data_IF_411494033101
#
_entry.id   IF_411494033101
#
_cell.length_a   1.000
_cell.length_b   1.000
_cell.length_c   1.000
_cell.angle_alpha   90.00
_cell.angle_beta   90.00
_cell.angle_gamma   90.00
#
_symmetry.space_group_name_H-M   'P 1'
#
loop_
_entity.id
_entity.type
_entity.pdbx_description
1 polymer ?
#
# COMPACT_ATOMS: atom_id res chain seq x y z
N UNK A 1 20.70 2.20 28.51
CA UNK A 1 20.95 3.81 28.44
C UNK A 1 20.32 4.75 28.68
N UNK A 2 20.81 5.42 30.05
CA UNK A 2 20.21 6.69 30.06
C UNK A 2 20.70 8.43 29.29
N UNK A 3 19.85 8.75 28.82
CA UNK A 3 19.76 9.94 27.64
C UNK A 3 19.00 10.86 28.23
N UNK A 4 19.77 11.97 28.53
CA UNK A 4 19.34 13.68 29.19
C UNK A 4 19.23 14.57 28.34
N UNK A 5 18.08 14.54 27.37
CA UNK A 5 17.84 16.18 26.44
C UNK A 5 17.12 16.98 27.18
N UNK A 6 17.21 18.02 27.75
CA UNK A 6 16.43 19.53 28.65
C UNK A 6 16.55 20.22 27.16
N UNK A 7 14.76 19.82 27.38
CA UNK A 7 14.37 21.14 26.14
C UNK A 7 13.48 22.17 27.03
N UNK A 8 13.78 23.30 26.83
CA UNK A 8 13.10 24.57 27.56
C UNK A 8 11.54 24.22 27.02
N UNK A 9 10.52 24.19 27.85
CA UNK A 9 8.64 23.90 27.71
C UNK A 9 8.22 25.36 27.19
N UNK A 10 7.85 25.58 25.96
CA UNK A 10 6.59 26.26 25.73
C UNK A 10 5.82 26.04 24.04
N UNK A 11 4.53 25.64 24.39
CA UNK A 11 4.39 24.97 23.36
C UNK A 11 3.78 23.61 23.34
N UNK A 12 2.52 23.02 24.04
CA UNK A 12 2.51 21.45 23.23
C UNK A 12 2.42 21.21 21.90
N UNK A 13 3.45 20.86 20.84
CA UNK A 13 2.99 20.40 19.68
C UNK A 13 2.35 18.95 19.90
N UNK A 14 1.66 18.95 19.44
CA UNK A 14 0.87 17.41 19.14
C UNK A 14 1.98 16.54 18.19
N UNK A 15 2.63 15.52 18.15
CA UNK A 15 3.50 15.18 17.03
C UNK A 15 2.46 14.82 15.92
N UNK A 16 3.19 15.30 14.88
CA UNK A 16 2.83 14.86 13.65
C UNK A 16 2.74 13.57 13.33
N UNK A 17 2.00 12.80 13.16
CA UNK A 17 1.98 11.27 12.47
C UNK A 17 2.98 11.35 11.40
N UNK A 18 3.86 10.34 11.49
CA UNK A 18 4.40 10.35 10.44
C UNK A 18 4.12 9.54 9.63
N UNK A 19 3.95 9.19 7.99
CA UNK A 19 3.42 8.68 6.68
C UNK A 19 4.47 7.88 6.80
N UNK A 20 4.45 6.52 6.58
CA UNK A 20 5.11 5.04 6.56
C UNK A 20 4.98 4.74 5.46
N UNK A 21 5.42 4.09 4.13
CA UNK A 21 4.99 3.74 2.61
C UNK A 21 6.24 2.40 3.01
N UNK A 22 5.43 1.17 2.74
CA UNK A 22 6.13 -0.16 2.44
C UNK A 22 5.70 -0.71 0.79
N UNK A 23 7.07 -0.44 0.34
CA UNK A 23 7.05 -0.90 -1.05
C UNK A 23 7.03 -2.92 -1.16
N UNK A 24 5.88 -3.18 -1.47
CA UNK A 24 5.54 -4.79 -1.43
C UNK A 24 5.51 -5.46 -2.83
N UNK A 25 6.40 -6.63 -3.14
CA UNK A 25 6.94 -6.67 -4.58
C UNK A 25 5.77 -7.53 -4.64
N UNK A 26 5.02 -8.11 -4.36
CA UNK A 26 3.62 -9.13 -4.63
C UNK A 26 2.76 -8.67 -3.12
N UNK A 27 1.25 -9.19 -3.30
CA UNK A 27 0.54 -8.82 -2.03
C UNK A 27 0.45 -10.43 -1.13
N UNK A 28 1.51 -10.00 0.02
CA UNK A 28 1.63 -10.68 0.98
C UNK A 28 2.88 -10.62 1.83
N UNK A 29 4.50 -10.27 0.64
CA UNK A 29 5.06 -10.02 1.35
C UNK A 29 5.22 -8.65 2.28
N UNK A 30 4.48 -7.61 2.70
CA UNK A 30 4.89 -6.87 3.61
C UNK A 30 3.90 -6.96 4.74
N UNK A 31 3.00 -8.16 4.31
CA UNK A 31 2.31 -8.56 5.96
C UNK A 31 3.07 -9.73 6.77
N UNK A 32 4.06 -10.60 6.20
CA UNK A 32 4.92 -11.55 6.40
C UNK A 32 6.19 -11.29 6.41
N UNK A 33 6.85 -10.08 6.07
CA UNK A 33 8.37 -9.64 6.32
C UNK A 33 7.74 -8.33 8.05
N UNK A 34 6.96 -7.24 7.41
CA UNK A 34 6.94 -6.19 8.06
C UNK A 34 5.45 -6.44 8.75
N UNK A 35 4.97 -7.44 9.16
CA UNK A 35 3.62 -7.19 10.00
C UNK A 35 3.22 -6.71 11.13
N UNK A 36 4.10 -7.18 12.30
CA UNK A 36 4.41 -6.71 13.00
C UNK A 36 5.08 -5.30 13.85
N UNK A 37 5.77 -5.01 12.61
CA UNK A 37 6.03 -3.43 12.47
C UNK A 37 4.81 -2.55 12.17
N UNK A 38 4.26 -3.07 11.07
CA UNK A 38 2.88 -2.42 10.78
C UNK A 38 1.83 -2.07 11.88
N UNK A 39 1.82 -3.67 12.34
CA UNK A 39 0.85 -2.96 13.35
C UNK A 39 1.43 -2.19 14.88
N UNK A 40 2.70 -2.35 14.87
CA UNK A 40 2.79 -1.17 16.18
C UNK A 40 2.67 0.26 15.65
N UNK A 41 3.42 0.15 14.72
CA UNK A 41 3.15 1.80 14.06
C UNK A 41 1.70 1.97 13.83
N UNK A 42 0.81 1.55 13.75
CA UNK A 42 -0.92 1.78 13.65
C UNK A 42 -1.50 2.09 14.65
N UNK A 43 -0.89 1.33 15.80
CA UNK A 43 -1.42 1.22 17.55
C UNK A 43 -0.94 2.63 17.98
N UNK A 44 0.85 3.05 17.68
CA UNK A 44 1.62 4.09 17.73
C UNK A 44 0.40 5.68 17.31
N UNK A 45 -0.91 5.00 16.46
CA UNK A 45 -1.42 5.95 15.59
C UNK A 45 -0.38 6.34 14.20
N UNK A 46 0.42 6.21 13.90
CA UNK A 46 0.96 6.56 12.80
C UNK A 46 0.28 5.93 11.24
N UNK A 47 0.89 7.04 9.89
CA UNK A 47 -0.20 6.63 9.22
C UNK A 47 0.64 5.44 8.18
N UNK A 48 0.35 4.41 7.70
CA UNK A 48 0.81 3.51 6.79
C UNK A 48 0.02 3.14 5.26
N UNK A 49 1.01 2.80 4.49
CA UNK A 49 0.45 2.93 3.30
C UNK A 49 0.99 1.60 3.04
N UNK A 50 0.56 0.47 2.16
CA UNK A 50 1.52 -0.56 1.58
C UNK A 50 1.20 -0.13 -0.15
N UNK A 51 2.38 -0.05 -0.46
CA UNK A 51 1.93 0.13 -2.30
C UNK A 51 2.69 -1.54 -2.71
N UNK A 52 1.62 -1.98 -3.16
CA UNK A 52 2.05 -3.26 -4.00
C UNK A 52 2.37 -3.48 -5.27
N UNK A 53 3.52 -3.77 -5.53
CA UNK A 53 4.46 -3.29 -7.42
C UNK A 53 2.95 -4.46 -8.32
N UNK A 54 3.78 -6.01 -8.01
CA UNK A 54 3.31 -6.76 -8.90
C UNK A 54 2.03 -7.17 -8.71
N UNK A 55 1.10 -7.06 -8.81
CA UNK A 55 -0.50 -7.49 -8.16
C UNK A 55 -1.27 -7.62 -9.62
N UNK A 56 -0.42 -7.30 -10.84
CA UNK A 56 -0.89 -7.56 -11.72
C UNK A 56 -1.19 -9.07 -12.63
N UNK A 57 -2.01 -9.18 -12.97
CA UNK A 57 -2.10 -10.73 -14.33
C UNK A 57 -1.12 -10.35 -15.39
N UNK A 58 -1.72 -11.95 -16.54
CA UNK A 58 -1.17 -11.67 -17.57
C UNK A 58 -1.58 -10.13 -18.54
N UNK A 59 -0.89 -10.20 -19.43
CA UNK A 59 -1.04 -8.70 -20.07
C UNK A 59 -2.47 -9.04 -21.35
N UNK A 60 -3.27 -9.50 -21.18
CA UNK A 60 -4.67 -9.28 -22.15
C UNK A 60 -4.90 -9.93 -23.22
N UNK A 61 -3.63 -10.82 -23.74
CA UNK A 61 -4.16 -11.60 -25.39
C UNK A 61 -3.18 -13.01 -24.74
N UNK A 62 -3.23 -13.42 -24.05
CA UNK A 62 -1.63 -14.57 -23.98
C UNK A 62 -2.44 -16.11 -23.36
N UNK A 63 -2.49 -17.39 -23.47
CA UNK A 63 -3.18 -18.57 -22.86
C UNK A 63 -1.65 -18.92 -22.04
N UNK A 64 -2.48 -18.93 -20.56
CA UNK A 64 -1.64 -19.10 -19.38
C UNK A 64 -1.19 -20.40 -19.47
N UNK A 65 0.31 -20.71 -19.70
CA UNK A 65 0.97 -21.96 -19.18
C UNK A 65 0.56 -22.79 -18.36
N UNK A 66 0.97 -23.60 -18.07
CA UNK A 66 1.07 -24.90 -17.19
C UNK A 66 1.66 -24.52 -15.93
N UNK A 67 2.98 -24.20 -16.18
CA UNK A 67 3.83 -23.42 -14.92
C UNK A 67 2.93 -22.12 -14.41
N UNK A 68 2.56 -21.09 -15.23
CA UNK A 68 2.35 -19.95 -14.57
C UNK A 68 0.71 -20.60 -14.04
N UNK A 69 -0.35 -21.41 -14.52
CA UNK A 69 -1.87 -21.54 -13.24
C UNK A 69 -1.09 -22.46 -12.53
N UNK A 70 0.04 -23.17 -12.17
CA UNK A 70 1.04 -23.55 -10.85
C UNK A 70 1.18 -22.48 -10.13
N UNK A 71 1.68 -21.45 -10.54
CA UNK A 71 2.40 -20.62 -9.78
C UNK A 71 1.18 -19.27 -9.25
N UNK A 72 -0.15 -19.36 -9.66
CA UNK A 72 -1.20 -18.66 -9.54
C UNK A 72 -2.54 -18.72 -9.58
N UNK A 73 -2.89 -19.94 -9.95
CA UNK A 73 -4.31 -20.19 -9.12
C UNK A 73 -5.46 -19.42 -9.81
N UNK A 74 -5.42 -19.05 -11.50
CA UNK A 74 -5.80 -18.23 -12.06
C UNK A 74 -7.94 -18.22 -11.88
N UNK A 75 -8.72 -17.53 -12.72
CA UNK A 75 -8.55 -16.29 -13.56
C UNK A 75 -10.06 -15.03 -13.88
N UNK A 76 -9.89 -14.01 -14.32
CA UNK A 76 -9.06 -13.03 -13.62
C UNK A 76 -9.68 -11.16 -14.27
N UNK A 77 -9.54 -10.77 -13.69
CA UNK A 77 -9.50 -8.61 -14.42
C UNK A 77 -8.83 -7.83 -13.08
N UNK A 78 -8.34 -6.67 -14.56
CA UNK A 78 -7.79 -5.33 -14.04
C UNK A 78 -7.87 -4.42 -15.29
N UNK A 79 -8.35 -3.36 -14.93
CA UNK A 79 -8.91 -1.25 -15.81
C UNK A 79 -7.68 -0.73 -14.99
N UNK A 80 -6.66 -0.19 -15.60
CA UNK A 80 -5.77 0.80 -15.09
C UNK A 80 -5.81 1.99 -14.56
N UNK A 81 -5.64 2.74 -13.63
CA UNK A 81 -5.36 2.29 -12.40
C UNK A 81 -6.45 2.56 -11.21
N UNK A 82 -6.49 1.52 -10.20
CA UNK A 82 -7.50 1.82 -9.37
C UNK A 82 -7.11 2.37 -8.10
N UNK A 83 -7.82 3.48 -8.15
CA UNK A 83 -7.27 4.33 -6.53
C UNK A 83 -7.81 3.91 -5.63
N UNK A 84 -8.58 3.28 -5.58
CA UNK A 84 -9.65 2.76 -4.54
C UNK A 84 -8.80 1.98 -3.08
N UNK A 85 -8.67 2.40 -2.08
CA UNK A 85 -7.87 2.21 -0.94
C UNK A 85 -8.62 0.99 -0.44
N UNK A 86 -9.93 0.79 -0.91
CA UNK A 86 -10.19 -0.51 -0.18
C UNK A 86 -11.64 -0.97 -0.98
N UNK A 87 -11.67 -2.17 -1.15
CA UNK A 87 -13.36 -2.42 -1.52
C UNK A 87 -13.68 -3.12 -0.56
N UNK A 88 -14.98 -2.08 -0.09
CA UNK A 88 -15.88 -2.47 0.88
C UNK A 88 -17.11 -3.90 1.18
N UNK A 89 -17.17 -4.33 -0.41
CA UNK A 89 -17.80 -5.63 -0.42
C UNK A 89 -17.16 -6.58 -0.40
N UNK A 90 -15.93 -6.68 -0.09
CA UNK A 90 -14.94 -7.53 0.27
C UNK A 90 -14.49 -8.24 1.87
N UNK A 91 -15.26 -6.80 3.06
CA UNK A 91 -15.19 -6.50 4.21
C UNK A 91 -16.09 -7.15 4.70
N UNK A 92 -16.89 -8.34 4.83
CA UNK A 92 -17.87 -9.08 5.45
C UNK A 92 -17.94 -8.92 6.90
N UNK A 93 -19.17 -8.31 7.50
CA UNK A 93 -19.54 -7.92 8.86
C UNK A 93 -19.55 -9.77 9.92
N UNK A 94 -18.31 -8.99 10.67
CA UNK A 94 -18.35 -10.00 11.79
C UNK A 94 -19.12 -10.60 12.52
N UNK A 95 -20.48 -9.86 12.37
CA UNK A 95 -21.76 -10.12 13.01
C UNK A 95 -22.44 -10.27 11.49
N UNK A 96 -23.69 -10.96 11.26
CA UNK A 96 -24.74 -11.15 10.53
C UNK A 96 -25.67 -10.23 10.54
N UNK A 97 -25.77 -8.70 9.93
CA UNK A 97 -26.30 -7.70 10.04
C UNK A 97 -27.96 -7.90 8.90
N UNK A 98 -28.89 -7.64 9.81
CA UNK A 98 -30.06 -8.33 9.03
C UNK A 98 -30.86 -7.02 9.05
N UNK A 99 -31.42 -6.84 7.51
CA UNK A 99 -31.58 -5.03 7.64
C UNK A 99 -33.15 -5.27 8.50
N UNK A 100 -33.77 -4.23 8.41
CA UNK A 100 -34.83 -3.82 9.27
C UNK A 100 -36.50 -4.46 8.86
N UNK A 101 -37.52 -4.14 8.92
CA UNK A 101 -39.02 -4.30 8.34
C UNK A 101 -38.96 -3.64 7.05
N UNK A 102 -38.04 -2.98 6.59
CA UNK A 102 -38.00 -1.97 5.25
C UNK A 102 -37.30 -2.41 4.70
N UNK A 103 -36.20 -3.23 5.26
CA UNK A 103 -34.78 -3.55 4.05
C UNK A 103 -33.74 -2.56 4.12
N UNK A 104 -33.59 -1.53 5.41
CA UNK A 104 -32.76 -0.69 5.51
C UNK A 104 -31.85 -1.37 6.32
N UNK A 105 -30.55 -1.23 6.42
CA UNK A 105 -29.36 -1.27 7.54
C UNK A 105 -29.47 -0.40 8.54
N UNK A 106 -28.89 -0.66 9.53
CA UNK A 106 -29.36 -0.48 10.55
C UNK A 106 -28.20 0.86 11.38
N UNK A 107 -27.40 1.33 10.28
CA UNK A 107 -26.51 2.22 9.87
C UNK A 107 -27.03 3.42 8.53
N UNK A 108 -27.85 2.84 8.10
CA UNK A 108 -28.03 3.81 6.80
C UNK A 108 -28.56 5.30 7.40
N UNK A 109 -27.67 6.18 6.85
CA UNK A 109 -28.82 7.60 7.74
C UNK A 109 -29.94 8.06 7.27
N UNK A 110 -31.01 8.07 7.67
CA UNK A 110 -32.34 8.04 7.70
C UNK A 110 -32.71 9.25 6.83
N UNK A 111 -33.14 9.07 5.74
CA UNK A 111 -33.43 10.24 4.90
C UNK A 111 -33.20 11.83 5.20
N UNK A 112 -34.21 11.94 6.11
CA UNK A 112 -34.62 13.15 6.88
C UNK A 112 -33.20 14.01 7.71
N UNK A 113 -32.32 12.91 7.92
CA UNK A 113 -31.03 13.57 8.45
C UNK A 113 -30.13 13.38 6.97
N UNK A 114 -30.40 12.91 6.33
CA UNK A 114 -29.48 13.19 5.31
C UNK A 114 -29.85 14.84 4.61
N UNK A 115 -31.03 14.58 4.27
CA UNK A 115 -31.54 16.43 3.94
C UNK A 115 -31.10 17.23 4.95
N UNK A 116 -30.69 16.96 6.10
CA UNK A 116 -30.41 18.50 7.50
C UNK A 116 -28.85 18.35 7.17
N UNK A 117 -28.50 17.38 6.93
CA UNK A 117 -26.64 17.57 6.80
C UNK A 117 -26.42 18.07 5.92
N UNK A 118 -27.10 17.88 4.42
CA UNK A 118 -27.10 18.56 3.20
C UNK A 118 -26.95 19.60 3.24
N UNK A 119 -28.24 20.58 4.44
CA UNK A 119 -28.40 22.09 4.25
C UNK A 119 -27.09 22.33 5.15
N UNK A 120 -26.71 21.45 6.79
CA UNK A 120 -25.80 22.30 7.09
C UNK A 120 -24.32 22.53 6.05
N UNK A 121 -23.89 21.10 5.53
CA UNK A 121 -22.84 21.23 4.42
C UNK A 121 -23.18 22.62 3.47
N UNK A 122 -24.09 22.83 2.80
CA UNK A 122 -24.38 23.77 1.76
C UNK A 122 -24.34 25.32 2.77
N UNK A 123 -24.80 25.37 3.83
CA UNK A 123 -24.22 25.98 4.82
C UNK A 123 -23.12 26.87 5.12
N UNK A 124 -22.36 25.47 5.53
CA UNK A 124 -20.76 25.72 5.95
C UNK A 124 -19.91 26.00 4.35
N UNK A 125 -20.31 25.35 3.73
CA UNK A 125 -19.83 26.03 2.16
C UNK A 125 -19.47 27.27 1.50
N UNK A 126 -21.20 27.97 2.08
CA UNK A 126 -21.48 29.26 1.55
C UNK A 126 -20.16 30.10 2.69
N UNK A 127 -20.54 29.62 3.75
CA UNK A 127 -19.78 30.26 5.03
C UNK A 127 -18.11 30.71 4.71
N UNK A 128 -17.65 29.71 4.26
CA UNK A 128 -16.61 29.35 3.79
C UNK A 128 -16.06 30.30 2.79
N UNK A 129 -16.88 30.37 1.91
CA UNK A 129 -16.22 30.97 0.52
C UNK A 129 -16.92 32.32 0.25
N UNK A 130 -16.97 32.97 1.39
CA UNK A 130 -17.66 34.69 1.22
C UNK A 130 -17.21 35.25 0.86
N UNK A 131 -15.77 35.21 0.26
CA UNK A 131 -15.02 36.31 -0.62
C UNK A 131 -15.17 35.85 -2.32
N UNK A 132 -15.83 34.86 -2.23
CA UNK A 132 -15.88 34.39 -3.80
C UNK A 132 -17.31 34.46 -4.28
N UNK A 133 -17.35 34.79 -5.88
CA UNK A 133 -19.06 34.90 -6.46
C UNK A 133 -19.35 33.97 -6.89
N UNK A 134 -19.13 33.10 -6.62
CA UNK A 134 -19.18 31.76 -6.81
C UNK A 134 -19.04 30.77 -5.89
N UNK A 135 -20.15 29.83 -5.52
CA UNK A 135 -20.55 28.57 -4.57
C UNK A 135 -21.00 27.76 -5.09
N UNK A 136 -20.21 26.06 -4.90
CA UNK A 136 -20.87 25.38 -5.59
C UNK A 136 -21.38 24.38 -4.32
N UNK A 137 -22.71 23.89 -3.99
CA UNK A 137 -23.36 23.32 -3.17
C UNK A 137 -22.56 21.85 -2.92
N UNK A 138 -22.36 21.37 -1.55
CA UNK A 138 -21.92 20.54 -1.33
C UNK A 138 -22.75 19.09 -2.01
N UNK A 139 -22.33 18.08 -1.96
CA UNK A 139 -22.66 16.88 -2.32
C UNK A 139 -22.32 16.07 -1.65
N UNK A 140 -23.34 15.46 -0.61
CA UNK A 140 -23.34 14.46 0.81
C UNK A 140 -23.29 12.98 -0.03
N UNK A 141 -24.63 12.85 -0.77
CA UNK A 141 -25.14 11.83 -1.03
C UNK A 141 -24.19 10.95 -2.81
N UNK A 142 -23.41 12.08 -2.93
CA UNK A 142 -23.00 11.37 -4.12
C UNK A 142 -23.49 11.53 -5.73
N UNK A 143 -24.72 11.84 -5.28
CA UNK A 143 -26.32 11.62 -6.49
C UNK A 143 -26.17 12.90 -8.04
N UNK A 144 -26.43 12.35 -8.96
CA UNK A 144 -26.27 13.20 -9.96
C UNK A 144 -27.91 13.95 -9.69
N UNK A 145 -27.80 15.51 -9.95
CA UNK A 145 -29.37 16.13 -9.73
C UNK A 145 -28.89 17.16 -11.00
N UNK A 146 -30.24 18.10 -11.21
CA UNK A 146 -30.18 18.87 -12.18
C UNK A 146 -29.38 20.57 -11.38
N UNK A 147 -29.78 20.29 -10.19
CA UNK A 147 -28.86 21.58 -9.64
C UNK A 147 -26.98 21.00 -9.27
N UNK A 148 -26.64 19.28 -9.44
CA UNK A 148 -25.41 19.07 -9.39
C UNK A 148 -25.25 17.76 -10.46
N UNK A 149 -24.73 18.20 -11.49
CA UNK A 149 -24.87 17.38 -12.68
C UNK A 149 -24.21 16.42 -13.69
N UNK A 150 -23.35 16.38 -12.10
CA UNK A 150 -21.21 15.68 -11.95
C UNK A 150 -21.52 14.79 -10.52
N UNK A 151 -21.34 13.70 -10.48
CA UNK A 151 -21.36 12.77 -9.40
C UNK A 151 -20.10 12.74 -9.54
N UNK A 152 -19.16 12.28 -8.44
CA UNK A 152 -17.36 12.37 -8.46
C UNK A 152 -17.75 10.54 -8.74
N UNK A 153 -17.33 10.46 -10.39
CA UNK A 153 -17.39 9.09 -11.07
C UNK A 153 -16.11 8.27 -10.27
N UNK A 154 -15.43 8.76 -9.39
CA UNK A 154 -14.28 7.46 -8.96
C UNK A 154 -14.41 7.39 -7.55
N UNK A 155 -14.95 6.54 -6.73
CA UNK A 155 -15.39 6.23 -5.27
C UNK A 155 -14.07 6.55 -4.53
N UNK A 156 -14.17 7.39 -3.93
CA UNK A 156 -13.61 8.29 -2.57
C UNK A 156 -14.03 6.97 -1.58
N UNK A 157 -14.68 6.18 -1.84
CA UNK A 157 -15.21 5.15 -0.85
C UNK A 157 -14.97 3.22 -1.03
N UNK A 158 -14.60 3.15 -2.32
CA UNK A 158 -14.16 1.62 -2.68
C UNK A 158 -15.72 1.56 -3.53
N UNK A 159 -15.29 0.07 -4.48
CA UNK A 159 -16.70 -0.33 -4.93
C UNK A 159 -17.03 -1.27 -4.17
N UNK A 160 -18.75 -1.38 -4.65
CA UNK A 160 -19.65 -2.27 -4.01
C UNK A 160 -20.01 -3.57 -4.78
N UNK A 161 -19.25 -3.68 -5.48
CA UNK A 161 -19.38 -5.22 -6.77
C UNK A 161 -18.44 -5.89 -5.44
N UNK A 162 -19.38 -6.99 -5.05
CA UNK A 162 -19.10 -8.11 -4.32
C UNK A 162 -17.98 -9.66 -5.11
N UNK A 163 -17.08 -9.69 -5.19
CA UNK A 163 -15.98 -10.46 -5.34
C UNK A 163 -16.77 -11.67 -5.14
N UNK A 164 -17.00 -12.80 -6.07
CA UNK A 164 -17.54 -13.87 -5.83
C UNK A 164 -15.75 -14.94 -5.90
N UNK A 165 -15.50 -15.23 -4.39
CA UNK A 165 -14.85 -16.06 -4.10
C UNK A 165 -14.75 -17.36 -4.78
N UNK A 166 -15.68 -18.15 -5.29
CA UNK A 166 -15.68 -19.29 -5.56
C UNK A 166 -15.37 -19.40 -7.21
N UNK A 167 -15.43 -18.32 -7.88
CA UNK A 167 -14.98 -17.87 -9.17
C UNK A 167 -14.05 -16.96 -9.66
N UNK A 168 -13.59 -16.20 -8.26
CA UNK A 168 -12.23 -15.55 -8.47
C UNK A 168 -10.90 -16.21 -8.89
N UNK A 169 -9.78 -15.63 -9.21
CA UNK A 169 -8.49 -16.21 -8.93
C UNK A 169 -8.29 -15.84 -8.04
N UNK A 170 -6.67 -16.79 -7.98
CA UNK A 170 -5.59 -16.90 -6.93
C UNK A 170 -4.96 -15.15 -6.76
N UNK A 171 -4.70 -14.91 -7.59
CA UNK A 171 -4.30 -12.96 -8.07
C UNK A 171 -5.59 -12.25 -7.08
N UNK A 172 -6.83 -12.04 -7.80
CA UNK A 172 -8.03 -11.67 -6.87
C UNK A 172 -8.53 -12.18 -5.70
N UNK A 173 -8.00 -13.07 -5.16
CA UNK A 173 -8.20 -13.62 -3.55
C UNK A 173 -6.85 -13.24 -3.15
N UNK A 174 -5.57 -13.68 -3.63
CA UNK A 174 -4.25 -12.56 -3.04
C UNK A 174 -4.72 -11.42 -2.60
N UNK A 175 -5.20 -10.69 -3.91
CA UNK A 175 -5.53 -9.03 -3.79
C UNK A 175 -6.56 -8.82 -2.77
N UNK A 176 -7.25 -9.67 -2.35
CA UNK A 176 -8.62 -9.80 -1.49
C UNK A 176 -8.07 -9.84 0.03
N UNK A 177 -7.22 -10.92 0.19
CA UNK A 177 -6.05 -11.47 1.53
C UNK A 177 -5.33 -10.19 1.96
N UNK A 178 -4.63 -9.32 1.09
CA UNK A 178 -3.39 -8.19 1.45
C UNK A 178 -4.85 -7.06 1.46
N UNK A 179 -6.31 -6.62 1.34
CA UNK A 179 -6.78 -5.79 1.27
C UNK A 179 -7.53 -5.54 2.73
N UNK A 180 -7.78 -7.34 2.88
CA UNK A 180 -8.15 -7.59 4.49
C UNK A 180 -7.23 -7.45 5.36
N UNK A 181 -6.06 -7.39 5.36
CA UNK A 181 -4.83 -7.75 6.49
C UNK A 181 -4.78 -5.59 6.38
N UNK A 182 -4.49 -5.39 5.52
CA UNK A 182 -4.81 -4.15 4.82
C UNK A 182 -5.63 -3.17 5.59
N UNK A 183 -6.67 -3.53 5.87
CA UNK A 183 -7.83 -3.41 6.81
C UNK A 183 -7.83 -3.66 8.25
N UNK A 184 -7.17 -4.65 8.45
CA UNK A 184 -7.42 -5.41 9.69
C UNK A 184 -6.21 -4.25 10.33
N UNK A 185 -4.98 -3.92 9.93
CA UNK A 185 -4.47 -3.31 10.57
C UNK A 185 -4.45 -1.74 10.39
N UNK A 186 -5.43 -1.44 9.87
CA UNK A 186 -6.21 -0.04 9.41
C UNK A 186 -5.24 0.62 8.62
N UNK A 187 -4.53 0.05 7.61
CA UNK A 187 -3.07 0.17 7.11
C UNK A 187 -4.41 0.77 5.58
N UNK A 188 -3.84 1.57 4.75
CA UNK A 188 -3.98 1.81 3.10
C UNK A 188 -3.80 1.21 2.53
N UNK A 189 -3.97 0.64 1.54
CA UNK A 189 -3.19 -0.26 0.05
C UNK A 189 -3.27 0.72 -1.21
N UNK A 190 -1.87 0.17 -1.83
CA UNK A 190 -2.20 1.07 -3.18
C UNK A 190 -1.71 0.12 -4.56
N UNK A 191 -2.71 -0.21 -5.32
CA UNK A 191 -2.29 -1.33 -6.57
C UNK A 191 -1.57 -0.65 -7.60
N UNK A 192 -0.46 -0.96 -7.66
CA UNK A 192 0.59 -0.56 -8.98
C UNK A 192 0.57 -1.67 -9.76
N UNK A 193 -0.54 -3.03 -9.95
CA UNK A 193 -1.14 -3.75 -10.58
C UNK A 193 0.17 -3.96 -11.91
N UNK A 194 1.39 -4.20 -11.82
CA UNK A 194 2.54 -4.48 -12.30
C UNK A 194 2.23 -6.10 -12.99
N UNK A 195 2.46 -6.52 -13.84
CA UNK A 195 2.45 -8.29 -14.20
C UNK A 195 3.48 -8.54 -13.45
N UNK A 196 3.11 -9.41 -12.37
CA UNK A 196 4.40 -10.37 -11.91
C UNK A 196 5.35 -11.14 -12.82
N UNK A 197 6.42 -11.26 -12.41
CA UNK A 197 7.77 -11.90 -13.18
C UNK A 197 7.50 -13.39 -13.95
N UNK A 198 6.19 -13.93 -13.50
CA UNK A 198 5.66 -15.48 -14.11
C UNK A 198 5.16 -14.71 -15.71
N UNK A 199 3.96 -13.41 -15.89
CA UNK A 199 3.35 -12.62 -16.66
C UNK A 199 4.75 -12.52 -17.74
N UNK A 200 5.66 -12.01 -16.85
CA UNK A 200 6.92 -11.12 -18.02
C UNK A 200 8.12 -12.06 -18.70
N UNK A 201 7.39 -13.23 -18.06
CA UNK A 201 8.38 -14.40 -18.86
C UNK A 201 9.41 -15.36 -17.96
N UNK A 202 9.62 -15.61 -17.07
CA UNK A 202 10.19 -16.53 -16.14
C UNK A 202 9.58 -17.31 -15.89
N UNK A 203 10.35 -18.45 -15.85
CA UNK A 203 9.93 -20.01 -16.11
C UNK A 203 10.61 -20.49 -15.37
N UNK A 204 9.87 -21.50 -14.20
CA UNK A 204 10.41 -22.25 -13.06
C UNK A 204 11.23 -21.46 -11.77
N UNK A 205 11.72 -21.91 -10.85
CA UNK A 205 12.32 -21.53 -9.50
C UNK A 205 13.49 -20.79 -9.91
N UNK A 206 14.46 -21.45 -10.81
CA UNK A 206 15.72 -20.75 -11.24
C UNK A 206 15.73 -19.66 -12.03
N UNK A 207 14.72 -19.16 -12.20
CA UNK A 207 14.53 -18.20 -13.51
C UNK A 207 14.03 -17.03 -12.40
N UNK A 208 12.94 -17.76 -11.55
CA UNK A 208 12.33 -16.70 -10.78
C UNK A 208 13.37 -16.17 -9.09
N UNK A 209 14.03 -16.64 -9.00
CA UNK A 209 15.17 -16.89 -8.12
C UNK A 209 16.66 -16.79 -8.44
N UNK A 210 16.65 -16.41 -9.61
CA UNK A 210 18.34 -16.24 -10.41
C UNK A 210 18.54 -14.68 -10.31
N UNK A 211 18.92 -14.01 -11.71
CA UNK A 211 19.23 -12.75 -11.64
C UNK A 211 17.76 -12.24 -12.24
N UNK A 212 17.68 -11.15 -12.57
CA UNK A 212 16.94 -10.16 -13.09
C UNK A 212 16.93 -10.05 -14.82
N UNK A 213 16.56 -10.50 -15.89
CA UNK A 213 16.62 -10.32 -17.34
C UNK A 213 17.24 -8.72 -17.76
N UNK A 214 17.84 -8.88 -18.61
CA UNK A 214 17.79 -7.49 -19.56
C UNK A 214 17.25 -6.51 -19.92
N UNK A 215 16.49 -7.21 -19.95
CA UNK A 215 15.29 -6.90 -20.95
C UNK A 215 13.39 -6.24 -20.05
N UNK A 216 13.90 -6.74 -18.44
CA UNK A 216 13.27 -6.35 -17.54
C UNK A 216 13.52 -5.31 -16.71
N UNK A 217 13.11 -4.64 -16.90
CA UNK A 217 13.99 -2.99 -16.11
C UNK A 217 13.41 -2.51 -14.64
N UNK A 218 13.99 -2.64 -13.47
CA UNK A 218 13.56 -1.69 -12.58
C UNK A 218 12.01 -0.66 -12.62
N UNK A 219 11.28 -0.65 -11.87
CA UNK A 219 9.97 -0.18 -12.25
C UNK A 219 10.49 1.81 -11.88
N UNK A 220 10.83 2.21 -12.07
CA UNK A 220 12.00 3.19 -11.42
C UNK A 220 10.99 4.52 -11.09
N UNK A 221 10.96 4.75 -12.79
CA UNK A 221 10.47 5.85 -12.69
C UNK A 221 8.58 6.17 -11.99
N UNK A 222 7.44 4.76 -11.58
CA UNK A 222 6.93 4.93 -11.06
C UNK A 222 6.89 4.59 -10.00
N UNK A 223 7.79 3.58 -9.23
CA UNK A 223 7.70 3.64 -7.76
C UNK A 223 8.19 5.42 -7.54
N UNK A 224 8.95 5.59 -8.21
CA UNK A 224 9.56 7.03 -7.44
C UNK A 224 8.46 8.19 -7.30
N UNK A 225 7.37 7.90 -8.87
CA UNK A 225 6.72 9.26 -8.74
C UNK A 225 5.29 8.43 -7.76
N UNK A 226 5.31 7.66 -7.00
CA UNK A 226 4.60 7.23 -6.58
C UNK A 226 5.01 7.29 -4.80
N UNK A 227 6.05 7.15 -4.64
CA UNK A 227 6.04 7.29 -3.52
C UNK A 227 6.31 9.19 -3.35
N UNK A 228 6.71 9.70 -4.16
CA UNK A 228 6.39 11.53 -3.80
C UNK A 228 5.39 12.10 -3.95
N UNK A 229 4.73 11.02 -4.69
CA UNK A 229 2.92 11.34 -4.98
C UNK A 229 2.28 11.33 -3.07
N UNK A 230 2.68 10.26 -2.27
CA UNK A 230 2.52 9.78 -1.10
C UNK A 230 3.17 10.72 0.33
N UNK A 231 3.64 11.72 -0.54
CA UNK A 231 4.93 12.69 0.95
C UNK A 231 5.20 11.80 1.86
N UNK A 232 6.08 10.67 2.12
CA UNK A 232 6.54 9.51 3.10
C UNK A 232 7.40 10.56 3.96
N UNK A 233 7.44 9.99 5.60
CA UNK A 233 8.57 10.44 6.07
C UNK A 233 9.57 9.01 6.08
N UNK A 234 8.62 7.99 6.14
CA UNK A 234 9.76 6.86 6.10
C UNK A 234 9.51 6.01 5.10
N UNK A 235 10.15 5.66 4.15
CA UNK A 235 9.97 4.44 2.64
C UNK A 235 10.57 2.88 3.33
N UNK A 236 10.19 1.99 2.82
CA UNK A 236 10.66 0.26 3.55
C UNK A 236 10.75 -0.17 1.90
N UNK A 237 11.53 -0.48 1.24
CA UNK A 237 11.97 -1.64 0.76
C UNK A 237 12.71 -2.85 1.01
N UNK A 238 12.29 -4.11 0.36
CA UNK A 238 12.71 -5.52 0.27
C UNK A 238 13.90 -5.07 0.16
N UNK A 239 14.95 -6.08 0.75
CA UNK A 239 15.82 -6.43 1.16
C UNK A 239 16.29 -6.97 -0.18
N UNK A 240 15.58 -7.82 -0.69
CA UNK A 240 15.67 -9.16 -1.39
C UNK A 240 16.42 -10.22 -1.72
N UNK A 241 16.21 -10.50 -0.25
CA UNK A 241 16.61 -12.10 0.16
C UNK A 241 15.90 -12.57 0.31
N UNK A 242 16.70 -14.39 -0.36
CA UNK A 242 16.10 -15.18 -1.36
C UNK A 242 16.21 -14.95 -2.37
N UNK A 243 16.31 -13.90 -3.20
CA UNK A 243 17.00 -13.89 -4.72
C UNK A 243 15.99 -13.70 -5.28
N UNK A 244 14.65 -13.65 -5.32
CA UNK A 244 13.26 -13.21 -6.39
C UNK A 244 13.38 -12.10 -6.91
N UNK A 245 13.19 -12.15 -8.53
CA UNK A 245 13.68 -10.94 -9.23
C UNK A 245 13.03 -10.11 -8.89
N UNK A 246 11.54 -9.95 -8.57
CA UNK A 246 10.49 -8.59 -8.09
C UNK A 246 10.84 -8.31 -7.22
N UNK A 247 11.64 -8.67 -6.49
CA UNK A 247 11.96 -8.33 -4.92
C UNK A 247 13.78 -7.33 -5.65
N UNK A 248 14.27 -7.79 -6.33
CA UNK A 248 15.30 -7.37 -6.25
C UNK A 248 15.40 -5.85 -7.96
N UNK A 249 14.33 -6.15 -8.27
CA UNK A 249 13.70 -5.24 -9.01
C UNK A 249 13.14 -3.67 -8.03
N UNK A 250 12.35 -4.21 -6.97
CA UNK A 250 11.77 -3.31 -6.03
C UNK A 250 12.97 -3.07 -5.80
N UNK A 251 13.85 -3.12 -4.80
CA UNK A 251 15.36 -3.09 -4.01
C UNK A 251 16.29 -1.70 -4.74
N UNK A 252 16.01 -2.57 -6.35
CA UNK A 252 17.40 -1.93 -6.91
C UNK A 252 16.62 -0.17 -7.18
N UNK A 253 15.50 -0.28 -7.22
CA UNK A 253 14.59 1.15 -7.38
C UNK A 253 15.15 2.04 -5.93
N UNK A 254 14.81 0.85 -5.22
CA UNK A 254 15.21 1.98 -3.29
C UNK A 254 16.98 2.76 -3.50
N UNK A 255 17.92 1.69 -3.94
CA UNK A 255 19.42 1.99 -4.51
C UNK A 255 19.27 2.90 -5.46
N UNK A 256 18.96 3.10 -6.31
CA UNK A 256 18.82 4.23 -6.94
C UNK A 256 18.08 5.20 -6.80
N UNK A 257 17.38 5.41 -6.17
CA UNK A 257 16.87 6.76 -5.11
C UNK A 257 17.55 7.23 -4.31
N UNK A 258 18.32 6.44 -3.82
CA UNK A 258 19.44 6.52 -2.27
C UNK A 258 20.40 7.35 -3.78
N UNK A 259 21.05 6.99 -4.91
CA UNK A 259 22.15 7.33 -5.73
C UNK A 259 21.69 8.62 -6.54
N UNK A 260 20.38 9.15 -6.13
CA UNK A 260 19.98 10.59 -6.93
C UNK A 260 21.02 12.02 -6.34
N UNK A 261 21.06 12.36 -7.32
CA UNK A 261 21.93 13.75 -7.29
C UNK A 261 21.07 14.59 -6.64
N UNK A 262 21.54 15.29 -5.94
CA UNK A 262 20.46 16.49 -5.54
C UNK A 262 20.15 17.66 -6.19
N UNK A 263 19.43 17.27 -7.27
CA UNK A 263 18.34 18.53 -7.91
C UNK A 263 18.15 19.21 -7.48
N UNK A 264 18.10 20.27 -8.24
CA UNK A 264 17.87 22.04 -8.10
C UNK A 264 16.17 22.00 -7.80
N UNK A 265 15.79 21.68 -7.08
CA UNK A 265 14.59 21.69 -6.59
C UNK A 265 14.73 21.97 -4.80
N UNK A 266 14.08 22.75 -3.93
CA UNK A 266 14.35 23.20 -2.80
C UNK A 266 13.35 23.30 -1.93
N UNK A 267 13.28 22.19 -1.24
CA UNK A 267 14.23 21.22 -0.71
C UNK A 267 14.42 20.33 -1.48
N UNK A 268 15.25 19.77 -1.75
CA UNK A 268 15.51 18.18 -2.60
C UNK A 268 14.99 17.17 -1.35
N UNK A 269 14.16 16.30 -2.19
CA UNK A 269 14.47 14.74 -1.86
C UNK A 269 15.40 14.08 -1.19
N UNK A 270 16.19 14.25 -0.35
CA UNK A 270 17.21 13.95 0.38
C UNK A 270 16.48 12.12 1.20
N UNK A 271 16.79 11.47 0.49
CA UNK A 271 15.87 10.01 0.47
C UNK A 271 16.91 9.43 2.23
N UNK A 272 18.27 9.49 2.04
CA UNK A 272 18.77 8.92 2.87
C UNK A 272 18.35 8.51 4.37
N UNK A 273 17.60 9.66 4.99
CA UNK A 273 17.25 9.54 6.39
C UNK A 273 15.91 9.16 6.13
N UNK A 274 15.45 8.52 5.13
CA UNK A 274 13.61 8.39 4.71
C UNK A 274 13.44 7.09 4.37
N UNK A 275 14.78 6.52 3.85
CA UNK A 275 14.73 5.05 2.98
C UNK A 275 14.93 4.11 3.99
N UNK A 276 14.13 3.29 4.23
CA UNK A 276 15.04 1.77 5.24
C UNK A 276 15.06 0.27 3.64
N UNK A 277 15.22 -0.34 4.31
CA UNK A 277 15.27 -1.93 3.60
C UNK A 277 14.74 -2.93 4.59
N UNK A 278 13.71 -3.99 4.53
CA UNK A 278 13.37 -4.71 5.46
C UNK A 278 13.57 -5.95 4.73
N UNK A 279 14.10 -6.94 6.01
CA UNK A 279 13.92 -8.36 5.56
C UNK A 279 12.58 -9.18 4.81
N UNK A 280 13.24 -9.93 4.12
CA UNK A 280 12.23 -10.49 2.58
C UNK A 280 12.03 -12.21 4.07
N UNK A 281 10.67 -12.04 4.86
CA UNK A 281 10.11 -13.22 5.10
C UNK A 281 9.15 -14.07 4.16
N UNK A 282 9.58 -15.54 4.29
CA UNK A 282 10.02 -16.49 4.79
C UNK A 282 11.42 -16.58 4.13
N UNK A 283 11.49 -15.75 3.34
CA UNK A 283 13.33 -16.43 2.24
C UNK A 283 14.46 -16.09 3.55
N UNK A 284 14.55 -15.14 4.35
CA UNK A 284 15.21 -15.15 5.24
C UNK A 284 15.61 -16.23 6.57
N UNK A 285 14.36 -16.40 6.68
CA UNK A 285 14.08 -17.89 7.30
C UNK A 285 14.45 -19.60 6.55
N UNK A 286 14.52 -19.42 5.68
CA UNK A 286 14.80 -20.45 4.99
C UNK A 286 16.58 -20.20 4.47
N UNK A 287 17.21 -18.99 4.36
CA UNK A 287 18.41 -18.86 3.87
C UNK A 287 19.17 -19.38 4.88
N UNK A 288 18.88 -18.97 6.22
CA UNK A 288 19.63 -18.87 7.25
C UNK A 288 20.15 -17.65 7.32
N UNK A 289 19.72 -16.59 6.86
CA UNK A 289 20.13 -15.08 6.54
C UNK A 289 20.46 -14.35 8.27
N UNK A 290 21.22 -14.06 8.73
CA UNK A 290 21.68 -13.32 9.95
C UNK A 290 21.77 -12.30 10.33
N UNK A 291 22.37 -10.64 8.60
CA UNK A 291 22.50 -9.47 8.99
C UNK A 291 22.73 -9.41 7.39
N UNK A 292 23.02 -7.68 7.32
CA UNK A 292 23.53 -7.00 5.88
C UNK A 292 24.80 -7.53 5.74
N UNK A 293 25.47 -8.08 6.33
CA UNK A 293 26.95 -9.20 6.18
C UNK A 293 27.07 -10.22 5.38
N UNK A 294 25.36 -10.73 5.58
CA UNK A 294 25.47 -12.04 4.31
C UNK A 294 25.48 -11.46 2.92
N UNK A 295 24.96 -10.12 2.70
CA UNK A 295 24.96 -9.65 1.14
C UNK A 295 25.79 -9.08 0.57
N UNK A 296 27.31 -9.09 1.06
CA UNK A 296 28.60 -8.13 1.02
C UNK A 296 28.66 -7.95 -1.03
N UNK A 297 28.21 -9.19 -1.71
CA UNK A 297 28.88 -9.53 -2.95
C UNK A 297 27.26 -8.71 -3.99
N UNK A 298 26.13 -8.74 -3.47
CA UNK A 298 24.80 -8.53 -4.15
C UNK A 298 24.53 -6.81 -3.87
N UNK A 299 24.60 -6.69 -2.30
CA UNK A 299 23.91 -5.34 -2.03
C UNK A 299 24.26 -4.35 -2.32
N UNK A 300 24.98 -3.60 -3.13
CA UNK A 300 25.67 -2.44 -3.68
C UNK A 300 24.72 -1.42 -3.63
N UNK A 301 25.28 -0.39 -2.36
CA UNK A 301 25.29 0.77 -2.34
C UNK A 301 25.96 1.80 -2.19
N UNK A 302 24.99 3.26 -2.50
CA UNK A 302 26.23 4.69 -3.16
C UNK A 302 26.99 4.53 -1.80
N UNK A 303 28.31 5.45 -2.80
CA UNK A 303 29.13 5.77 -2.25
C UNK A 303 29.34 6.55 -0.78
N UNK A 304 29.86 5.96 0.22
CA UNK A 304 29.91 6.91 1.60
C UNK A 304 28.33 6.30 2.55
N UNK A 305 27.63 5.57 1.67
CA UNK A 305 26.96 4.81 2.59
C UNK A 305 26.65 3.35 3.40
N UNK A 306 26.20 3.14 4.58
CA UNK A 306 26.51 1.97 5.20
C UNK A 306 25.20 1.42 5.60
N UNK A 307 24.35 0.32 5.42
CA UNK A 307 23.39 -0.49 6.08
C UNK A 307 23.78 -0.53 7.66
N UNK A 308 22.61 -0.31 8.80
CA UNK A 308 22.71 -0.43 10.00
C UNK A 308 21.94 -1.56 10.34
N UNK A 309 21.64 -2.60 10.57
CA UNK A 309 20.71 -3.33 11.29
C UNK A 309 19.68 -2.39 12.26
N UNK A 310 18.07 -2.71 12.09
CA UNK A 310 17.75 -2.47 13.43
C UNK A 310 16.75 -3.24 13.30
N UNK A 311 16.21 -3.63 14.96
CA UNK A 311 15.22 -4.85 14.94
C UNK A 311 14.04 -3.72 16.04
N UNK A 312 12.99 -4.48 15.43
CA UNK A 312 12.03 -3.75 16.22
C UNK A 312 11.26 -4.80 17.23
N UNK A 313 11.12 -4.48 18.42
CA UNK A 313 10.45 -5.34 19.48
C UNK A 313 8.92 -5.53 19.10
N UNK A 314 8.55 -6.80 18.51
CA UNK A 314 7.03 -6.99 17.93
C UNK A 314 6.40 -8.10 19.10
N UNK A 315 6.69 -8.50 20.11
CA UNK A 315 6.38 -8.97 21.03
C UNK A 315 4.96 -9.11 21.33
N UNK A 316 4.90 -7.77 21.26
CA UNK A 316 3.02 -7.86 21.70
C UNK A 316 2.71 -7.64 20.44
N UNK A 317 3.20 -7.90 19.75
CA UNK A 317 2.02 -7.93 18.33
C UNK A 317 2.29 -9.24 17.41
N UNK A 318 2.76 -10.20 18.30
CA UNK A 318 2.81 -11.87 17.57
C UNK A 318 1.81 -12.64 17.32
N UNK A 319 0.89 -12.10 18.32
CA UNK A 319 -0.39 -13.11 18.22
C UNK A 319 -1.27 -12.16 17.10
N UNK A 320 -1.03 -11.06 16.98
CA UNK A 320 -1.75 -10.26 15.95
C UNK A 320 -0.85 -10.57 14.54
N UNK A 321 0.48 -10.64 14.57
CA UNK A 321 1.16 -11.25 13.02
C UNK A 321 0.62 -12.10 12.58
N UNK A 322 0.83 -13.38 13.49
CA UNK A 322 0.05 -14.65 13.26
C UNK A 322 -1.49 -14.91 13.42
N UNK A 323 -2.50 -13.92 13.20
CA UNK A 323 -3.60 -14.41 12.86
C UNK A 323 -3.95 -13.51 11.68
#
# INVERSE_FOLDING_TARGET
MRVLTHYPDFLRCYPRPVTHVFIAPHPDDAALSCGGLIASLRELGQAVTIVSVYSGGPRQNGELSDYQRTALGFGSKVMWPDYEVFRRSNIANDYPVLPDATGTMPWLAEPERIAVTQERANTQARQFWQRSSWTRAANITNEETELRPIADSVSAQGTAEGIDFGAADAAEIRKAEDERYAWLRHASVVWLDLPDAVYRGYVGDEELLGQPREDDPPPYDLLRQEILRLEPQMVYFPMAVGGHVDHQLCRDVGLAMLAEERRWVMPPPEMVDHLTFYEDFPYAWWSDFTGPDDLDTVFRLPLGLSLEARYSDISEMMEQKAA
#
